data_IF_086002296642
#
_entry.id   IF_086002296642
#
_cell.length_a   1.000
_cell.length_b   1.000
_cell.length_c   1.000
_cell.angle_alpha   90.00
_cell.angle_beta   90.00
_cell.angle_gamma   90.00
#
_symmetry.space_group_name_H-M   'P 1'
#
loop_
_entity.id
_entity.type
_entity.pdbx_description
1 polymer ?
#
# COMPACT_ATOMS: atom_id res chain seq x y z
N UNK A 1 19.05 17.64 -12.65
CA UNK A 1 17.81 17.19 -13.13
C UNK A 1 16.69 17.36 -11.99
N UNK A 2 15.64 17.95 -11.90
CA UNK A 2 14.60 18.92 -10.75
C UNK A 2 13.45 17.63 -11.65
N UNK A 3 12.97 16.79 -10.75
CA UNK A 3 11.99 15.88 -10.20
C UNK A 3 10.80 16.71 -9.70
N UNK A 4 9.68 17.02 -10.46
CA UNK A 4 8.81 17.87 -10.25
C UNK A 4 7.53 16.48 -9.29
N UNK A 5 8.01 16.68 -8.31
CA UNK A 5 6.92 16.32 -7.24
C UNK A 5 5.81 16.71 -7.45
N UNK A 6 4.67 16.13 -8.12
CA UNK A 6 3.46 16.21 -7.92
C UNK A 6 2.76 15.82 -7.12
N UNK A 7 2.50 16.24 -5.83
CA UNK A 7 1.94 15.79 -4.55
C UNK A 7 0.06 15.74 -5.32
N UNK A 8 -0.15 14.27 -5.68
CA UNK A 8 -1.57 13.94 -5.49
C UNK A 8 -1.76 14.78 -6.89
N UNK A 9 -2.10 13.78 -7.80
CA UNK A 9 -2.43 14.27 -8.97
C UNK A 9 -3.57 13.49 -9.39
N UNK A 10 -4.83 14.26 -9.67
CA UNK A 10 -5.84 13.20 -9.84
C UNK A 10 -5.46 12.53 -10.99
N UNK A 11 -5.85 11.64 -11.26
CA UNK A 11 -5.84 10.60 -12.84
C UNK A 11 -5.85 11.61 -13.63
N UNK A 12 -5.03 11.54 -14.63
CA UNK A 12 -5.21 11.99 -16.03
C UNK A 12 -6.33 12.36 -16.10
N UNK A 13 -7.14 13.82 -16.66
CA UNK A 13 -8.14 13.80 -17.49
C UNK A 13 -8.21 13.00 -18.80
N UNK A 14 -9.32 12.15 -19.00
CA UNK A 14 -9.48 11.11 -20.11
C UNK A 14 -9.42 12.12 -21.26
N UNK A 15 -9.32 13.30 -21.80
CA UNK A 15 -8.52 14.13 -22.40
C UNK A 15 -7.50 13.99 -22.94
N UNK A 16 -6.05 13.70 -22.34
CA UNK A 16 -4.76 13.80 -22.15
C UNK A 16 -4.45 12.37 -22.01
N UNK A 17 -5.21 11.38 -22.11
CA UNK A 17 -4.79 9.49 -22.28
C UNK A 17 -4.74 8.93 -23.40
N UNK A 18 -3.58 8.47 -23.58
CA UNK A 18 -2.91 7.94 -25.17
C UNK A 18 -4.22 6.78 -25.29
N UNK A 19 -4.21 6.39 -26.24
CA UNK A 19 -5.43 5.98 -27.06
C UNK A 19 -5.44 3.99 -26.36
N UNK A 20 -4.82 3.80 -26.21
CA UNK A 20 -4.10 2.49 -25.46
C UNK A 20 -4.95 2.75 -24.33
N UNK A 21 -4.73 3.34 -23.64
CA UNK A 21 -5.10 3.77 -22.14
C UNK A 21 -7.16 3.82 -21.68
N UNK A 22 -7.17 4.60 -22.93
CA UNK A 22 -8.53 4.75 -22.75
C UNK A 22 -9.37 3.34 -23.15
N UNK A 23 -8.40 2.39 -24.53
CA UNK A 23 -9.27 1.35 -24.88
C UNK A 23 -9.02 0.50 -23.80
N UNK A 24 -8.49 0.42 -22.86
CA UNK A 24 -7.85 -0.67 -22.04
C UNK A 24 -8.90 -0.22 -20.46
N UNK A 25 -9.87 1.42 -20.33
CA UNK A 25 -9.71 1.68 -19.15
C UNK A 25 -8.80 2.06 -18.19
N UNK A 26 -7.62 2.58 -18.42
CA UNK A 26 -6.32 2.36 -17.25
C UNK A 26 -5.77 4.18 -17.50
N UNK A 27 -5.82 4.51 -16.48
CA UNK A 27 -4.89 5.79 -16.40
C UNK A 27 -3.73 6.10 -15.66
N UNK A 28 -3.48 5.38 -14.95
CA UNK A 28 -2.42 5.07 -14.63
C UNK A 28 -1.50 3.33 -14.49
N UNK A 29 -0.76 2.86 -13.86
CA UNK A 29 0.15 2.18 -13.68
C UNK A 29 0.16 2.07 -12.40
N UNK A 30 -0.19 0.79 -11.18
CA UNK A 30 -0.05 1.13 -9.93
C UNK A 30 1.53 0.37 -9.95
N UNK A 31 2.44 0.36 -8.46
CA UNK A 31 3.61 0.33 -8.07
C UNK A 31 3.99 -1.33 -8.67
N UNK A 32 2.51 -2.15 -8.10
CA UNK A 32 2.10 -3.68 -8.23
C UNK A 32 2.07 -4.08 -9.80
N UNK A 33 1.69 -3.88 -10.06
CA UNK A 33 1.43 -3.78 -11.87
C UNK A 33 2.58 -4.24 -12.52
N UNK A 34 3.54 -3.82 -12.26
CA UNK A 34 5.29 -3.87 -12.75
C UNK A 34 5.92 -5.51 -12.12
N UNK A 35 4.98 -5.95 -10.59
CA UNK A 35 5.72 -7.40 -10.63
C UNK A 35 4.97 -8.22 -11.43
N UNK A 36 4.24 -8.16 -12.21
CA UNK A 36 3.14 -9.00 -12.90
C UNK A 36 3.48 -9.31 -13.94
N UNK A 37 3.73 -10.92 -14.31
CA UNK A 37 4.38 -11.47 -15.69
C UNK A 37 3.96 -10.84 -16.72
N UNK A 38 4.13 -10.72 -17.89
CA UNK A 38 3.28 -9.70 -18.64
C UNK A 38 2.11 -10.50 -19.29
N UNK A 39 2.48 -11.90 -19.60
CA UNK A 39 1.45 -12.80 -19.82
C UNK A 39 -0.10 -12.53 -18.58
N UNK A 40 0.68 -12.18 -17.58
CA UNK A 40 -1.14 -12.35 -16.70
C UNK A 40 -0.99 -10.63 -16.88
N UNK A 41 -0.23 -9.74 -17.05
CA UNK A 41 -1.11 -8.32 -17.09
C UNK A 41 -1.75 -8.89 -18.37
N UNK A 42 -1.38 -9.02 -19.38
CA UNK A 42 -2.24 -9.10 -20.72
C UNK A 42 -3.38 -9.53 -20.31
N UNK A 43 -3.35 -10.82 -19.94
CA UNK A 43 -4.67 -11.71 -19.54
C UNK A 43 -6.03 -10.91 -18.58
N UNK A 44 -5.71 -10.29 -17.61
CA UNK A 44 -6.03 -9.63 -16.52
C UNK A 44 -6.50 -7.86 -17.74
N UNK A 45 -5.96 -7.20 -18.27
CA UNK A 45 -5.97 -5.83 -18.28
C UNK A 45 -6.60 -5.72 -19.73
N UNK A 46 -5.88 -6.78 -20.81
CA UNK A 46 -6.53 -6.89 -22.00
C UNK A 46 -7.70 -7.41 -22.58
N UNK A 47 -7.45 -8.89 -21.67
CA UNK A 47 -8.21 -9.58 -22.14
C UNK A 47 -9.81 -10.03 -21.28
N UNK A 48 -9.60 -9.21 -19.85
CA UNK A 48 -10.95 -9.70 -19.35
C UNK A 48 -11.30 -8.22 -19.03
N UNK A 49 -12.83 -8.14 -19.42
CA UNK A 49 -13.57 -6.98 -19.33
C UNK A 49 -13.08 -6.34 -17.52
N UNK A 50 -13.54 -4.71 -17.32
CA UNK A 50 -13.86 -4.59 -15.92
C UNK A 50 -14.64 -5.38 -14.79
N UNK A 51 -15.08 -5.77 -15.22
CA UNK A 51 -16.32 -6.64 -14.66
C UNK A 51 -15.73 -8.05 -13.90
N UNK A 52 -15.30 -8.35 -15.04
CA UNK A 52 -14.59 -10.07 -14.95
C UNK A 52 -13.26 -9.65 -14.01
N UNK A 53 -12.68 -8.88 -13.82
CA UNK A 53 -11.57 -8.27 -13.30
C UNK A 53 -12.18 -7.85 -11.71
N UNK A 54 -12.92 -7.37 -11.73
CA UNK A 54 -13.77 -7.00 -10.05
C UNK A 54 -14.16 -8.07 -9.61
N UNK A 55 -14.72 -9.30 -10.39
CA UNK A 55 -14.95 -10.48 -9.56
C UNK A 55 -13.89 -11.63 -9.17
N UNK A 56 -12.87 -11.03 -10.15
CA UNK A 56 -11.44 -11.88 -9.65
C UNK A 56 -10.44 -11.07 -8.42
N UNK A 57 -11.44 -10.06 -7.95
CA UNK A 57 -10.66 -9.06 -6.99
C UNK A 57 -12.09 -9.47 -5.79
N UNK A 58 -12.47 -10.67 -5.63
CA UNK A 58 -13.20 -10.89 -4.40
C UNK A 58 -12.10 -11.01 -3.12
N UNK A 59 -12.71 -10.19 -2.12
CA UNK A 59 -12.08 -9.89 -0.80
C UNK A 59 -12.30 -11.56 -0.31
N UNK A 60 -11.09 -11.81 0.58
CA UNK A 60 -11.15 -13.10 1.13
C UNK A 60 -10.87 -12.86 2.37
N UNK A 61 -10.87 -13.52 3.87
CA UNK A 61 -10.41 -13.46 5.18
C UNK A 61 -8.86 -12.75 4.97
N UNK A 62 -8.19 -13.54 4.28
CA UNK A 62 -6.79 -13.08 4.58
C UNK A 62 -6.35 -11.64 3.76
N UNK A 63 -7.28 -11.18 3.00
CA UNK A 63 -7.15 -9.75 2.10
C UNK A 63 -7.72 -8.44 3.59
N UNK A 64 -8.89 -9.42 4.24
CA UNK A 64 -9.54 -8.93 5.24
C UNK A 64 -9.01 -8.16 6.77
N UNK A 65 -7.94 -9.36 6.89
CA UNK A 65 -7.19 -9.37 8.06
C UNK A 65 -6.53 -8.81 7.72
N UNK A 66 -5.34 -8.46 6.61
CA UNK A 66 -4.44 -7.68 6.43
C UNK A 66 -4.62 -6.21 6.47
N UNK A 67 -5.43 -5.78 5.56
CA UNK A 67 -6.31 -4.84 5.79
C UNK A 67 -6.71 -4.11 7.68
N UNK A 68 -6.96 -4.77 8.06
CA UNK A 68 -7.32 -5.01 9.56
C UNK A 68 -6.58 -4.70 10.76
N UNK A 69 -4.84 -5.13 9.84
CA UNK A 69 -4.12 -5.29 10.56
C UNK A 69 -3.24 -3.74 10.15
N UNK A 70 -3.08 -3.28 9.22
CA UNK A 70 -2.75 -1.70 9.27
C UNK A 70 -3.64 -0.97 9.25
N UNK A 71 -5.12 -0.88 9.26
CA UNK A 71 -5.92 0.26 9.97
C UNK A 71 -5.78 0.30 11.72
N UNK A 72 -5.53 -1.03 12.14
CA UNK A 72 -5.27 -0.95 13.57
C UNK A 72 -3.72 0.34 13.95
N UNK A 73 -2.97 -0.10 12.93
CA UNK A 73 -1.63 0.28 12.99
C UNK A 73 -1.72 1.72 12.16
N UNK A 74 -2.50 2.21 11.81
CA UNK A 74 -2.63 3.47 11.03
C UNK A 74 -3.92 4.24 12.32
N UNK A 75 -4.41 4.00 12.94
CA UNK A 75 -5.33 4.39 13.99
C UNK A 75 -4.75 4.65 15.28
N UNK A 76 -3.59 3.92 15.86
CA UNK A 76 -2.90 4.36 16.74
C UNK A 76 -1.55 4.97 16.11
N UNK A 77 -1.27 5.20 14.94
CA UNK A 77 0.29 6.00 14.83
C UNK A 77 -0.10 6.80 13.93
N UNK A 78 -1.02 6.87 13.06
CA UNK A 78 -0.70 7.99 11.86
C UNK A 78 -1.51 8.90 12.74
N UNK A 79 -0.85 10.72 13.06
CA UNK A 79 -1.43 12.15 12.72
C UNK A 79 -2.55 12.37 11.25
N UNK A 80 -1.70 11.88 9.96
CA UNK A 80 -2.47 11.94 9.12
C UNK A 80 -3.05 10.83 8.12
N UNK A 81 -3.99 10.47 7.72
CA UNK A 81 -4.38 9.22 7.04
C UNK A 81 -4.72 9.84 5.48
N UNK A 82 -4.64 9.26 4.41
CA UNK A 82 -4.83 9.81 3.16
C UNK A 82 -6.38 8.85 2.59
N UNK A 83 -7.64 9.65 2.41
CA UNK A 83 -8.33 8.72 2.39
C UNK A 83 -9.15 8.90 1.06
N UNK A 84 -9.72 8.11 0.26
CA UNK A 84 -10.84 8.43 -1.22
C UNK A 84 -11.76 8.55 -0.87
N UNK A 85 -11.91 9.89 -1.23
CA UNK A 85 -13.52 10.23 -1.29
C UNK A 85 -14.43 9.46 -1.98
N UNK A 86 -15.35 9.04 -1.66
CA UNK A 86 -16.45 8.03 -2.22
C UNK A 86 -16.78 8.67 -3.49
N UNK A 87 -17.00 9.95 -3.61
CA UNK A 87 -18.01 10.37 -4.64
C UNK A 87 -16.96 11.37 -5.39
N UNK A 88 -15.81 11.97 -5.20
CA UNK A 88 -14.98 12.36 -6.04
C UNK A 88 -14.30 11.45 -6.64
N UNK A 89 -13.59 10.40 -5.70
CA UNK A 89 -12.33 9.90 -6.40
C UNK A 89 -10.94 10.42 -5.76
N UNK A 90 -11.14 11.28 -5.59
CA UNK A 90 -10.42 12.33 -4.90
C UNK A 90 -9.35 11.52 -3.69
N UNK A 91 -8.16 11.93 -3.49
CA UNK A 91 -7.53 11.11 -2.50
C UNK A 91 -7.35 12.71 -2.00
N UNK A 92 -7.18 12.90 -0.44
CA UNK A 92 -7.15 13.50 0.42
C UNK A 92 -7.04 13.42 1.94
N UNK A 93 -5.98 14.34 2.10
CA UNK A 93 -5.00 14.19 3.62
C UNK A 93 -6.71 14.42 4.57
N UNK A 94 -6.93 13.37 5.97
CA UNK A 94 -7.86 13.79 6.95
C UNK A 94 -6.25 13.47 7.76
N UNK A 95 -7.35 14.36 9.16
CA UNK A 95 -6.50 14.16 10.51
C UNK A 95 -7.32 13.23 10.98
N UNK A 96 -6.04 12.65 11.70
CA UNK A 96 -6.34 11.21 12.42
C UNK A 96 -6.50 11.24 14.23
N UNK A 97 -7.60 11.45 14.34
CA UNK A 97 -7.84 11.05 16.12
C UNK A 97 -6.93 9.53 16.55
N UNK A 98 -5.69 9.49 16.89
CA UNK A 98 -4.89 8.33 17.91
C UNK A 98 -5.95 8.16 19.14
N UNK A 99 -5.94 7.02 18.98
CA UNK A 99 -6.15 5.50 19.94
C UNK A 99 -5.38 4.88 20.16
N UNK A 100 -5.66 4.77 21.46
CA UNK A 100 -4.43 3.30 21.89
C UNK A 100 -4.55 2.17 20.86
N UNK A 101 -3.06 1.57 20.75
CA UNK A 101 -3.09 0.19 20.09
C UNK A 101 -4.10 -0.99 20.62
N UNK A 102 -4.20 -1.03 21.90
CA UNK A 102 -5.39 -2.11 22.42
C UNK A 102 -6.62 -1.56 21.82
N UNK A 103 -7.33 -0.46 21.80
CA UNK A 103 -8.43 -0.35 21.80
C UNK A 103 -8.29 0.17 20.06
N UNK A 104 -7.26 0.28 19.25
CA UNK A 104 -7.44 0.38 17.89
C UNK A 104 -7.19 -1.26 17.16
N UNK A 105 -6.78 -1.79 18.20
CA UNK A 105 -7.12 -3.72 17.92
C UNK A 105 -8.57 -4.50 18.22
N UNK A 106 -8.78 -4.06 19.36
CA UNK A 106 -10.44 -4.23 19.76
C UNK A 106 -11.77 -3.89 18.60
N UNK A 107 -11.41 -2.17 17.94
CA UNK A 107 -12.33 -2.24 17.13
C UNK A 107 -11.72 -2.87 15.63
N UNK A 108 -11.47 -3.52 15.15
CA UNK A 108 -10.85 -3.39 14.31
C UNK A 108 -11.13 -5.21 14.33
N UNK A 109 -11.35 -6.19 15.36
CA UNK A 109 -11.56 -7.07 15.51
C UNK A 109 -12.83 -7.11 15.56
N UNK A 110 -13.80 -5.94 16.28
CA UNK A 110 -15.69 -6.03 15.91
C UNK A 110 -15.95 -5.74 14.30
N UNK A 111 -14.89 -5.16 13.44
CA UNK A 111 -15.37 -5.08 12.25
C UNK A 111 -14.85 -6.41 11.63
N UNK A 112 -13.91 -7.04 11.80
CA UNK A 112 -13.35 -8.18 11.53
C UNK A 112 -14.72 -9.34 11.27
N UNK A 113 -14.89 -9.77 12.42
CA UNK A 113 -16.20 -10.24 12.69
C UNK A 113 -17.28 -10.04 11.91
N UNK A 114 -17.99 -8.78 11.96
CA UNK A 114 -18.73 -8.85 10.38
C UNK A 114 -18.30 -9.28 9.23
N UNK A 115 -16.99 -9.54 8.76
CA UNK A 115 -17.12 -9.99 7.41
C UNK A 115 -17.35 -11.44 6.97
N UNK A 116 -18.38 -11.34 6.02
CA UNK A 116 -18.23 -12.83 5.14
C UNK A 116 -17.92 -13.37 4.47
N UNK A 117 -16.91 -14.28 5.29
CA UNK A 117 -16.61 -15.36 4.15
C UNK A 117 -17.17 -16.25 2.89
N UNK A 118 -15.76 -16.04 1.91
CA UNK A 118 -16.58 -16.31 0.56
C UNK A 118 -16.89 -17.73 0.00
N UNK A 119 -16.60 -18.27 1.02
CA UNK A 119 -16.76 -20.54 1.31
C UNK A 119 -16.08 -20.92 2.43
N UNK A 120 -16.63 -22.13 2.75
CA UNK A 120 -16.22 -23.35 4.08
C UNK A 120 -14.66 -22.69 4.20
N UNK A 121 -14.14 -22.91 3.23
CA UNK A 121 -12.57 -22.60 3.36
C UNK A 121 -12.23 -21.25 3.75
N UNK A 122 -12.76 -19.77 3.55
CA UNK A 122 -12.24 -19.30 3.77
C UNK A 122 -13.19 -18.87 5.31
N UNK A 123 -14.13 -19.05 5.76
CA UNK A 123 -14.98 -19.60 6.88
C UNK A 123 -13.97 -20.10 8.08
N UNK A 124 -13.06 -21.30 7.83
CA UNK A 124 -12.52 -21.98 8.27
C UNK A 124 -11.16 -20.61 8.69
N UNK A 125 -10.42 -20.14 7.57
CA UNK A 125 -9.67 -19.25 7.53
C UNK A 125 -9.82 -17.62 8.36
N UNK A 126 -10.94 -17.24 8.70
CA UNK A 126 -11.99 -16.19 9.25
C UNK A 126 -11.49 -16.35 10.63
N UNK A 127 -11.75 -17.36 10.83
CA UNK A 127 -11.74 -18.34 12.58
C UNK A 127 -10.48 -18.26 13.05
N UNK A 128 -9.72 -18.70 12.13
CA UNK A 128 -8.15 -18.60 12.89
C UNK A 128 -7.34 -17.42 12.81
N UNK A 129 -7.77 -16.85 11.76
CA UNK A 129 -7.36 -15.19 11.46
C UNK A 129 -7.81 -14.26 12.54
N UNK A 130 -8.93 -14.33 13.46
CA UNK A 130 -9.13 -13.81 14.04
C UNK A 130 -8.58 -13.69 15.87
N UNK A 131 -7.91 -14.93 15.73
CA UNK A 131 -7.36 -15.21 16.79
C UNK A 131 -5.40 -14.80 16.75
N UNK A 132 -5.04 -14.56 15.47
CA UNK A 132 -3.80 -14.48 14.37
C UNK A 132 -3.91 -12.94 14.83
N UNK A 133 -4.78 -12.00 14.08
CA UNK A 133 -4.98 -10.87 13.80
C UNK A 133 -4.61 -9.99 15.40
N UNK A 134 -4.24 -9.98 16.47
CA UNK A 134 -3.81 -8.95 17.73
C UNK A 134 -2.48 -9.27 17.31
N UNK A 135 -1.88 -10.77 17.23
CA UNK A 135 -0.48 -10.82 17.68
C UNK A 135 0.16 -10.89 16.57
N UNK A 136 -0.20 -10.79 15.36
CA UNK A 136 0.62 -9.99 13.98
C UNK A 136 0.38 -7.94 14.56
N UNK A 137 -0.96 -7.61 14.79
CA UNK A 137 -0.76 -6.37 15.08
C UNK A 137 0.74 -6.01 16.07
N UNK A 138 0.62 -6.22 17.34
CA UNK A 138 1.35 -6.31 18.15
C UNK A 138 3.30 -6.36 17.35
N UNK A 139 3.08 -7.71 16.98
CA UNK A 139 4.45 -8.07 15.98
C UNK A 139 4.90 -7.07 15.01
N UNK A 140 3.78 -5.89 14.33
CA UNK A 140 4.13 -5.13 13.40
C UNK A 140 4.41 -3.34 14.25
N UNK A 141 3.86 -3.57 15.63
CA UNK A 141 4.12 -2.46 16.47
C UNK A 141 5.69 -2.72 16.80
N UNK A 142 5.63 -4.03 17.48
CA UNK A 142 7.62 -3.60 17.63
C UNK A 142 8.19 -3.68 16.91
N UNK A 143 8.20 -4.16 15.07
CA UNK A 143 8.91 -4.01 14.22
C UNK A 143 8.59 -2.64 14.20
N UNK A 144 7.95 -1.99 14.00
CA UNK A 144 7.68 -0.21 13.68
C UNK A 144 8.46 0.95 14.77
N UNK A 145 8.67 -0.41 16.37
CA UNK A 145 9.32 0.48 17.47
C UNK A 145 10.67 0.63 17.15
N UNK A 146 11.06 -0.77 16.65
CA UNK A 146 12.41 -1.14 17.08
C UNK A 146 12.75 -0.11 15.44
N UNK A 147 12.32 0.13 14.16
CA UNK A 147 12.77 0.94 13.12
C UNK A 147 12.37 2.38 13.36
N UNK A 148 11.80 2.62 14.56
CA UNK A 148 12.26 4.12 15.39
C UNK A 148 11.37 5.34 14.80
N UNK A 149 10.12 4.51 15.03
CA UNK A 149 8.75 5.70 14.24
C UNK A 149 9.02 6.98 14.98
N UNK A 150 9.13 8.33 14.03
CA UNK A 150 9.05 9.50 14.80
C UNK A 150 7.72 10.10 13.85
N UNK A 151 7.27 10.74 14.58
CA UNK A 151 6.20 12.08 14.48
C UNK A 151 6.33 12.67 13.42
N UNK A 152 6.24 13.08 12.39
CA UNK A 152 4.55 12.80 12.29
C UNK A 152 4.61 12.22 11.63
N UNK A 153 3.60 10.71 11.35
CA UNK A 153 3.33 9.55 11.23
C UNK A 153 2.08 9.43 9.73
N UNK A 154 2.72 10.14 8.47
CA UNK A 154 1.62 9.89 7.81
C UNK A 154 1.24 8.20 7.44
N UNK A 155 -0.43 7.67 6.74
CA UNK A 155 -0.68 7.00 6.41
C UNK A 155 -1.50 6.85 4.90
N UNK A 156 -1.14 5.57 4.20
CA UNK A 156 -1.45 5.66 2.90
C UNK A 156 -1.58 6.93 1.77
N UNK A 157 -0.18 7.66 2.18
CA UNK A 157 -0.26 8.64 1.28
C UNK A 157 0.26 8.25 -0.42
N UNK A 158 -0.77 8.78 -1.44
CA UNK A 158 -0.61 8.57 -2.93
C UNK A 158 0.67 9.34 -2.77
N UNK A 159 1.67 8.43 -3.90
CA UNK A 159 2.74 8.93 -4.60
C UNK A 159 1.68 8.95 -6.30
N UNK A 160 2.66 9.12 -7.00
CA UNK A 160 2.55 9.61 -8.50
C UNK A 160 4.19 9.82 -9.09
N UNK A 161 4.62 9.26 -9.72
CA UNK A 161 6.04 9.29 -10.60
C UNK A 161 5.35 9.74 -12.15
N UNK A 162 5.66 10.92 -12.87
CA UNK A 162 5.46 10.86 -14.52
C UNK A 162 6.71 10.20 -14.57
N UNK A 163 6.50 9.16 -15.85
CA UNK A 163 7.66 8.70 -16.50
C UNK A 163 8.48 9.61 -17.16
N UNK A 164 7.92 10.61 -17.13
CA UNK A 164 8.78 11.94 -18.21
C UNK A 164 9.73 12.49 -17.52
N UNK A 165 9.26 12.18 -16.08
CA UNK A 165 10.58 12.66 -15.19
C UNK A 165 11.53 11.80 -14.76
N UNK A 166 11.73 11.09 -14.97
CA UNK A 166 12.64 9.46 -14.11
C UNK A 166 13.87 9.66 -15.31
N UNK A 167 15.31 9.76 -14.64
CA UNK A 167 16.03 10.14 -15.53
C UNK A 167 16.28 8.18 -16.37
N UNK A 168 16.40 8.42 -17.61
CA UNK A 168 16.79 7.63 -18.98
C UNK A 168 17.48 6.41 -18.11
N UNK A 169 18.42 6.42 -17.41
CA UNK A 169 18.96 5.36 -16.42
C UNK A 169 17.70 4.45 -15.90
N UNK A 170 16.53 5.01 -15.35
CA UNK A 170 15.53 4.26 -14.97
C UNK A 170 14.58 3.61 -16.02
N UNK A 171 14.73 2.19 -16.86
CA UNK A 171 14.30 1.69 -18.01
C UNK A 171 13.12 1.72 -17.68
N UNK A 172 12.30 2.62 -16.90
CA UNK A 172 10.61 2.52 -16.97
C UNK A 172 10.39 3.31 -18.40
N UNK A 173 10.14 3.03 -19.39
CA UNK A 173 10.21 3.06 -20.90
C UNK A 173 8.11 2.96 -20.62
N UNK A 174 7.89 2.95 -19.57
CA UNK A 174 6.40 3.14 -19.50
C UNK A 174 5.92 4.54 -19.70
N UNK A 175 6.03 4.82 -21.32
CA UNK A 175 4.85 5.51 -21.96
C UNK A 175 4.21 6.78 -20.22
N UNK A 176 3.83 7.49 -21.30
CA UNK A 176 3.06 8.48 -21.09
C UNK A 176 1.44 8.36 -19.80
N UNK A 177 1.77 7.32 -19.10
CA UNK A 177 0.53 7.33 -18.08
C UNK A 177 2.18 7.25 -16.84
N UNK A 178 1.25 7.78 -15.42
CA UNK A 178 2.10 8.12 -14.22
C UNK A 178 1.93 7.02 -13.63
N UNK A 179 3.01 6.51 -12.44
CA UNK A 179 3.16 5.19 -11.99
C UNK A 179 2.75 5.84 -10.23
N UNK A 180 1.35 4.93 -9.90
CA UNK A 180 0.57 5.66 -9.07
C UNK A 180 1.00 4.49 -7.80
N UNK A 181 1.11 4.70 -6.25
CA UNK A 181 1.60 3.69 -5.68
C UNK A 181 1.07 4.30 -4.25
N UNK A 182 0.93 3.95 -3.55
CA UNK A 182 0.48 3.76 -1.88
C UNK A 182 1.22 3.53 -0.57
N UNK A 183 1.68 4.10 0.01
CA UNK A 183 2.51 4.16 1.13
C UNK A 183 2.01 3.75 2.25
N UNK A 184 2.20 2.78 2.67
CA UNK A 184 1.62 2.19 4.42
C UNK A 184 1.79 3.19 5.40
N UNK A 185 3.10 3.50 5.66
CA UNK A 185 3.43 4.61 6.77
C UNK A 185 4.79 5.21 5.93
N UNK A 186 4.55 6.29 6.21
CA UNK A 186 5.61 7.12 5.90
C UNK A 186 6.03 7.90 7.46
N UNK A 187 7.42 8.42 7.95
CA UNK A 187 7.98 8.68 9.28
C UNK A 187 8.75 9.80 8.69
N UNK A 188 8.51 11.00 10.13
CA UNK A 188 8.94 12.30 10.28
C UNK A 188 8.89 13.64 9.52
N UNK A 189 9.09 14.46 9.61
CA UNK A 189 9.28 15.84 8.70
C UNK A 189 10.44 16.28 8.49
N UNK A 190 11.37 16.23 7.60
CA UNK A 190 12.63 16.54 7.27
C UNK A 190 12.85 18.29 7.15
N UNK A 191 12.26 18.74 8.09
CA UNK A 191 12.59 20.33 8.52
C UNK A 191 13.98 21.01 7.78
N UNK A 192 14.78 20.05 7.96
CA UNK A 192 16.00 20.29 7.68
C UNK A 192 16.42 20.18 6.63
N UNK A 193 15.99 19.12 5.51
CA UNK A 193 16.29 18.91 4.20
C UNK A 193 14.89 19.85 3.41
N UNK A 194 13.98 19.88 4.18
CA UNK A 194 12.63 20.52 3.55
C UNK A 194 13.01 21.82 3.76
N UNK A 195 14.20 22.45 4.21
CA UNK A 195 13.97 23.85 4.24
C UNK A 195 14.99 24.13 3.08
N UNK A 196 15.76 22.76 2.23
CA UNK A 196 16.78 23.00 1.09
C UNK A 196 16.41 22.83 0.08
N UNK A 197 15.78 21.67 0.21
CA UNK A 197 14.60 21.03 -0.95
C UNK A 197 13.43 21.71 -1.54
N UNK A 198 13.05 22.53 -0.35
CA UNK A 198 11.65 23.62 -0.77
C UNK A 198 11.68 24.20 -1.18
N UNK A 199 13.45 24.98 -1.34
CA UNK A 199 13.89 26.43 -2.11
C UNK A 199 14.10 25.84 -3.74
N UNK A 200 14.50 24.86 -3.87
CA UNK A 200 15.09 24.03 -5.13
C UNK A 200 13.94 23.57 -5.94
N UNK A 201 12.73 23.12 -5.25
CA UNK A 201 11.62 21.93 -5.99
C UNK A 201 10.53 23.46 -6.59
N UNK A 202 9.86 24.34 -5.77
CA UNK A 202 8.77 25.03 -5.84
C UNK A 202 8.77 26.12 -5.47
N UNK A 203 9.35 26.99 -6.63
CA UNK A 203 8.86 28.41 -7.02
C UNK A 203 7.81 29.02 -6.70
N UNK A 204 6.73 28.16 -6.56
CA UNK A 204 5.27 28.42 -6.88
C UNK A 204 4.35 28.81 -5.58
N UNK A 205 5.29 28.49 -4.40
CA UNK A 205 4.59 28.85 -3.35
C UNK A 205 3.50 27.42 -2.57
N UNK A 206 3.31 26.85 -3.13
CA UNK A 206 2.17 25.32 -2.86
C UNK A 206 3.41 24.83 -1.42
N UNK A 207 2.87 24.76 -0.45
CA UNK A 207 3.77 23.69 0.51
C UNK A 207 3.73 22.36 -0.28
N UNK A 208 5.41 21.97 -0.69
CA UNK A 208 6.11 20.75 -0.50
C UNK A 208 5.42 19.89 0.64
N UNK A 209 4.90 18.39 0.43
CA UNK A 209 5.26 17.42 1.34
C UNK A 209 6.36 17.40 1.71
N UNK A 210 6.30 17.63 3.09
CA UNK A 210 7.63 17.17 3.86
C UNK A 210 8.26 16.13 3.26
N UNK A 211 9.21 16.09 3.29
CA UNK A 211 10.26 14.58 2.82
C UNK A 211 10.11 13.66 4.11
N UNK A 212 10.11 12.69 3.72
CA UNK A 212 9.79 11.57 5.14
C UNK A 212 11.06 11.01 5.28
N UNK A 213 11.72 10.82 6.88
CA UNK A 213 12.59 10.45 7.29
C UNK A 213 12.66 8.66 6.04
N UNK A 214 11.76 8.31 6.52
CA UNK A 214 11.81 7.17 6.22
C UNK A 214 10.44 6.43 6.01
N UNK A 215 10.02 5.32 4.65
CA UNK A 215 8.93 4.71 4.45
C UNK A 215 8.99 3.44 4.47
N UNK A 216 7.73 2.81 5.26
CA UNK A 216 7.18 1.64 5.57
C UNK A 216 6.35 1.18 4.60
N UNK A 217 6.27 -0.40 4.38
CA UNK A 217 5.86 -0.59 3.31
C UNK A 217 5.67 -2.00 4.59
N UNK A 218 4.28 -2.08 5.22
CA UNK A 218 4.00 -3.48 5.56
C UNK A 218 3.53 -4.65 4.59
N UNK A 219 3.43 -5.87 5.06
CA UNK A 219 3.25 -7.31 4.71
C UNK A 219 3.22 -7.85 6.22
N UNK A 220 1.88 -8.41 6.30
CA UNK A 220 1.17 -9.18 6.86
C UNK A 220 1.11 -10.93 6.33
N UNK A 221 1.24 -11.66 7.04
CA UNK A 221 1.57 -13.24 7.47
C UNK A 221 0.56 -13.84 7.97
N UNK A 222 -0.13 -14.90 8.02
CA UNK A 222 -1.13 -15.56 8.02
C UNK A 222 -1.05 -17.01 8.31
N UNK A 223 -1.37 -18.06 9.30
CA UNK A 223 -1.05 -19.59 8.50
C UNK A 223 -2.01 -19.82 7.70
N UNK A 224 -1.48 -20.76 7.42
CA UNK A 224 -2.19 -21.22 5.66
C UNK A 224 -2.88 -22.78 6.45
N UNK A 225 -3.76 -22.95 5.08
CA UNK A 225 -4.56 -23.75 5.51
C UNK A 225 -4.01 -24.77 4.97
N UNK A 226 -3.61 -26.01 6.14
CA UNK A 226 -3.22 -27.97 5.93
C UNK A 226 -4.46 -28.53 5.41
N UNK A 227 -3.68 -29.98 5.73
CA UNK A 227 -4.85 -31.30 5.18
C UNK A 227 -5.64 -31.19 6.07
N UNK A 228 -6.90 -31.68 5.41
CA UNK A 228 -8.43 -32.11 6.40
C UNK A 228 -7.78 -33.23 7.36
N UNK A 229 -8.13 -33.27 8.58
CA UNK A 229 -7.79 -34.48 9.50
C UNK A 229 -8.81 -35.44 9.32
N UNK A 230 -8.61 -36.74 9.81
CA UNK A 230 -9.62 -37.96 9.96
C UNK A 230 -11.02 -37.53 10.90
N UNK A 231 -10.58 -36.53 11.26
CA UNK A 231 -12.07 -35.86 11.85
C UNK A 231 -12.82 -34.76 11.39
N UNK A 232 -12.32 -34.73 10.20
CA UNK A 232 -13.09 -33.52 9.37
C UNK A 232 -12.57 -32.10 9.24
N UNK A 233 -11.93 -32.23 10.79
CA UNK A 233 -11.31 -30.69 11.23
C UNK A 233 -9.59 -30.38 10.00
N UNK A 234 -9.78 -29.07 9.69
CA UNK A 234 -8.34 -28.67 9.05
C UNK A 234 -7.01 -28.09 10.34
N UNK A 235 -6.23 -29.01 9.59
CA UNK A 235 -4.73 -28.32 10.58
C UNK A 235 -4.38 -26.83 9.85
N UNK A 236 -3.85 -25.90 11.07
CA UNK A 236 -3.23 -25.03 10.05
C UNK A 236 -1.51 -24.75 9.95
N UNK A 237 -1.09 -24.26 9.35
CA UNK A 237 0.33 -24.17 9.21
C UNK A 237 1.33 -22.80 9.49
N UNK A 238 1.77 -22.71 9.99
CA UNK A 238 1.80 -21.07 10.91
C UNK A 238 3.51 -20.83 9.98
N UNK A 239 3.09 -19.78 9.51
CA UNK A 239 4.04 -19.13 8.25
C UNK A 239 4.85 -18.14 9.00
N UNK A 240 5.71 -18.51 8.66
CA UNK A 240 7.23 -17.51 9.25
C UNK A 240 7.66 -16.59 8.04
N UNK A 241 8.32 -15.23 8.47
CA UNK A 241 8.41 -14.18 7.18
C UNK A 241 9.69 -14.90 6.34
N UNK A 242 9.34 -14.63 5.23
CA UNK A 242 10.85 -15.11 4.31
C UNK A 242 11.50 -14.47 4.74
N UNK A 243 12.82 -15.19 4.41
CA UNK A 243 14.08 -14.90 4.74
C UNK A 243 14.80 -13.88 3.71
N UNK A 244 14.33 -13.84 2.69
CA UNK A 244 14.54 -13.11 1.50
C UNK A 244 13.21 -12.17 0.73
N UNK A 245 12.86 -11.02 0.75
CA UNK A 245 11.65 -10.24 0.55
C UNK A 245 11.19 -11.27 -1.00
N UNK A 246 10.27 -11.14 -1.40
CA UNK A 246 9.61 -11.21 -2.97
C UNK A 246 9.87 -10.47 -3.56
N UNK A 247 10.29 -10.53 -4.95
CA UNK A 247 10.18 -9.62 -5.83
C UNK A 247 9.36 -8.75 -6.07
N UNK A 248 8.47 -9.20 -5.83
CA UNK A 248 6.84 -8.29 -6.25
C UNK A 248 6.81 -6.92 -4.83
N UNK A 249 7.31 -7.42 -4.28
CA UNK A 249 7.81 -6.51 -2.95
C UNK A 249 9.02 -5.45 -2.80
N UNK A 250 9.92 -6.16 -3.55
CA UNK A 250 10.95 -5.24 -4.02
C UNK A 250 11.36 -4.27 -5.19
N UNK A 251 10.00 -5.18 -5.87
CA UNK A 251 9.20 -4.11 -7.27
C UNK A 251 8.39 -2.74 -6.16
N UNK A 252 7.44 -3.01 -6.06
CA UNK A 252 6.90 -2.17 -5.11
C UNK A 252 7.77 -0.54 -4.20
N UNK A 253 8.71 -1.38 -3.18
CA UNK A 253 9.65 -0.97 -2.46
C UNK A 253 10.59 -0.17 -3.30
N UNK A 254 10.96 -0.37 -5.00
CA UNK A 254 11.79 0.13 -5.94
C UNK A 254 11.09 1.84 -6.37
N UNK A 255 9.69 1.45 -6.26
CA UNK A 255 8.90 2.41 -6.78
C UNK A 255 8.81 3.69 -6.33
N UNK A 256 8.59 3.40 -4.55
CA UNK A 256 8.59 4.18 -3.48
C UNK A 256 9.43 5.15 -3.64
N UNK A 257 10.80 4.13 -3.39
CA UNK A 257 12.21 4.64 -3.40
C UNK A 257 12.44 5.71 -4.41
N UNK A 258 11.96 5.33 -6.03
CA UNK A 258 12.49 5.91 -6.85
C UNK A 258 11.60 7.69 -6.86
N UNK A 259 10.53 7.72 -6.11
CA UNK A 259 9.69 8.67 -6.08
C UNK A 259 10.47 9.77 -5.32
N UNK A 260 11.44 9.59 -4.54
CA UNK A 260 12.38 10.12 -4.08
C UNK A 260 14.03 10.08 -4.65
N UNK A 261 14.03 9.86 -5.29
CA UNK A 261 15.51 9.29 -6.32
C UNK A 261 16.51 8.30 -5.15
N UNK A 262 15.61 7.71 -4.26
CA UNK A 262 16.53 6.91 -3.82
C UNK A 262 16.81 7.53 -2.53
N UNK A 263 16.65 8.95 -2.10
CA UNK A 263 16.97 9.84 -0.83
C UNK A 263 16.51 9.54 0.17
N UNK A 264 15.58 8.48 0.60
CA UNK A 264 14.48 8.20 1.46
C UNK A 264 14.69 6.63 1.49
N UNK A 265 14.98 6.08 2.85
CA UNK A 265 15.40 4.42 3.23
C UNK A 265 13.86 4.12 2.60
N UNK A 266 13.47 3.22 2.12
CA UNK A 266 12.23 2.22 2.20
C UNK A 266 12.35 0.84 3.05
N UNK A 267 11.65 0.76 3.84
CA UNK A 267 12.29 -0.53 4.60
C UNK A 267 10.97 -1.54 4.37
N UNK A 268 10.61 -2.48 4.44
CA UNK A 268 9.73 -3.84 4.51
C UNK A 268 9.64 -4.28 6.05
N UNK A 269 8.71 -4.37 6.32
CA UNK A 269 8.71 -5.13 7.59
C UNK A 269 7.30 -6.29 6.89
N UNK A 270 7.91 -7.33 7.86
CA UNK A 270 7.01 -8.90 7.37
C UNK A 270 6.44 -8.59 9.20
N UNK A 271 5.28 -9.01 9.19
CA UNK A 271 4.15 -9.40 10.62
C UNK A 271 3.16 -10.49 10.34
#
# INVERSE_FOLDING_TARGET
>A
MQIKHKVLQDPLEEKTLPEFAIKLNINHFSATQFSIPDAAWLFKYVYLTQEQRRALLQSNSAMEAGKRVGDALQRSYAETIYKINPLTKKVAPTTNEKITLDNSIQEQLEIFKEYQPVNDKDSDKKIKYLEEVPEIIRHADAGLTELGVASPVTCERQISIDANTLDESFLLHCSSLPIVGRIDFDFGNNNVLGKTLSKEVNPTGHHTPAFPHKIIELKTKYSRLGKVKKDGSRSFLVSTPPATPSFNHLVQCAVYGANWNFKVPVYLLYA
#
